data_IF_461074837739
#
_entry.id   IF_461074837739
#
_cell.length_a   1.000
_cell.length_b   1.000
_cell.length_c   1.000
_cell.angle_alpha   90.00
_cell.angle_beta   90.00
_cell.angle_gamma   90.00
#
_symmetry.space_group_name_H-M   'P 1'
#
loop_
_entity.id
_entity.type
_entity.pdbx_description
1 polymer ?
#
# COMPACT_ATOMS: atom_id res chain seq x y z
N UNK A 1 -2.44 24.85 -17.80
CA UNK A 1 -3.57 24.91 -16.91
C UNK A 1 -4.44 23.37 -16.82
N UNK A 2 -4.37 23.04 -15.22
CA UNK A 2 -4.41 21.61 -14.99
C UNK A 2 -5.56 21.23 -15.09
N UNK A 3 -6.00 20.32 -15.03
CA UNK A 3 -6.70 19.28 -14.64
C UNK A 3 -7.06 18.07 -15.47
N UNK A 4 -5.88 16.96 -14.43
CA UNK A 4 -6.25 15.51 -15.02
C UNK A 4 -6.53 15.06 -13.29
N UNK A 5 -7.10 14.74 -12.35
CA UNK A 5 -7.13 14.41 -11.38
C UNK A 5 -7.91 13.25 -12.03
N UNK A 6 -6.69 11.46 -11.64
CA UNK A 6 -6.61 10.87 -12.19
C UNK A 6 -7.45 10.14 -10.85
N UNK A 7 -9.01 10.31 -10.75
CA UNK A 7 -9.77 9.56 -10.02
C UNK A 7 -9.77 8.38 -9.70
N UNK A 8 -8.99 7.53 -9.02
CA UNK A 8 -9.11 5.87 -9.28
C UNK A 8 -10.62 5.63 -8.96
N UNK A 9 -11.20 5.07 -9.97
CA UNK A 9 -12.53 4.53 -9.97
C UNK A 9 -13.04 3.35 -9.46
N UNK A 10 -13.56 3.71 -8.45
CA UNK A 10 -14.51 2.72 -7.40
C UNK A 10 -14.74 1.77 -7.90
N UNK A 11 -14.41 0.55 -7.55
CA UNK A 11 -14.17 -0.77 -7.91
C UNK A 11 -15.88 -0.94 -6.78
N UNK A 12 -16.74 -1.33 -7.98
CA UNK A 12 -18.45 -1.30 -7.72
C UNK A 12 -18.67 -2.59 -7.92
N UNK A 13 -19.58 -3.98 -7.53
CA UNK A 13 -20.18 -4.77 -8.17
C UNK A 13 -21.63 -5.09 -8.20
N UNK A 14 -21.88 -5.73 -9.21
CA UNK A 14 -23.55 -6.04 -9.15
C UNK A 14 -23.81 -7.08 -8.31
N UNK A 15 -25.03 -7.62 -8.20
CA UNK A 15 -25.16 -8.86 -7.10
C UNK A 15 -24.69 -9.95 -8.52
N UNK A 16 -24.96 -9.98 -9.20
CA UNK A 16 -24.86 -10.88 -10.60
C UNK A 16 -23.26 -11.18 -10.40
N UNK A 17 -22.14 -9.98 -10.14
CA UNK A 17 -21.05 -10.11 -10.74
C UNK A 17 -20.37 -10.92 -9.03
N UNK A 18 -21.26 -10.37 -8.08
CA UNK A 18 -20.92 -11.00 -6.88
C UNK A 18 -21.01 -12.53 -6.50
N UNK A 19 -22.04 -12.46 -7.31
CA UNK A 19 -22.51 -14.57 -7.02
C UNK A 19 -21.90 -15.07 -8.20
N UNK A 20 -21.63 -14.56 -9.43
CA UNK A 20 -20.47 -15.32 -9.99
C UNK A 20 -18.84 -15.34 -9.03
N UNK A 21 -18.17 -14.38 -8.80
CA UNK A 21 -17.40 -14.67 -7.86
C UNK A 21 -17.19 -15.23 -6.70
N UNK A 22 -18.24 -15.51 -5.90
CA UNK A 22 -18.46 -15.99 -5.03
C UNK A 22 -19.03 -17.99 -5.75
N UNK A 23 -18.98 -17.65 -6.87
CA UNK A 23 -19.35 -19.61 -7.14
C UNK A 23 -21.28 -19.90 -6.96
N UNK A 24 -21.88 -18.53 -6.38
CA UNK A 24 -23.22 -18.98 -6.18
C UNK A 24 -24.21 -18.50 -7.10
N UNK A 25 -25.42 -18.75 -7.26
CA UNK A 25 -26.40 -18.25 -7.99
C UNK A 25 -26.89 -17.11 -7.42
N UNK A 26 -27.29 -16.14 -7.95
CA UNK A 26 -27.78 -14.77 -8.43
C UNK A 26 -28.60 -14.22 -6.85
N UNK A 27 -29.54 -15.36 -6.75
CA UNK A 27 -30.41 -15.29 -5.67
C UNK A 27 -29.74 -15.34 -4.40
N UNK A 28 -28.86 -15.42 -4.37
CA UNK A 28 -28.48 -15.88 -3.20
C UNK A 28 -27.67 -14.75 -2.47
N UNK A 29 -27.14 -14.36 -3.21
CA UNK A 29 -25.76 -12.96 -3.55
C UNK A 29 -27.44 -11.88 -2.89
N UNK A 30 -28.10 -11.74 -3.75
CA UNK A 30 -29.28 -10.46 -3.58
C UNK A 30 -29.82 -10.83 -1.89
N UNK A 31 -29.79 -12.37 -1.58
CA UNK A 31 -30.28 -12.83 -0.23
C UNK A 31 -29.62 -11.86 0.73
N UNK A 32 -28.27 -12.28 0.21
CA UNK A 32 -27.23 -11.57 1.34
C UNK A 32 -27.15 -10.08 1.69
N UNK A 33 -27.58 -9.53 0.19
CA UNK A 33 -27.76 -7.62 0.52
C UNK A 33 -29.25 -7.70 0.94
N UNK A 34 -30.45 -8.47 0.50
CA UNK A 34 -32.00 -7.85 1.43
C UNK A 34 -31.83 -8.01 2.98
N UNK A 35 -30.97 -9.52 3.47
CA UNK A 35 -30.84 -9.73 4.76
C UNK A 35 -29.86 -9.14 5.59
N UNK A 36 -29.30 -7.62 5.36
CA UNK A 36 -28.31 -6.94 5.78
C UNK A 36 -27.42 -7.30 5.75
N UNK A 37 -26.52 -8.97 5.55
CA UNK A 37 -25.45 -9.91 6.04
C UNK A 37 -24.55 -9.03 4.67
N UNK A 38 -24.51 -8.51 3.11
CA UNK A 38 -23.67 -7.72 2.39
C UNK A 38 -24.42 -6.66 2.71
N UNK A 39 -23.31 -5.50 2.76
CA UNK A 39 -23.36 -4.05 2.23
C UNK A 39 -23.73 -3.80 0.84
N UNK A 40 -24.74 -2.90 0.53
CA UNK A 40 -24.75 -2.40 -0.88
C UNK A 40 -25.73 -1.15 -0.69
N UNK A 41 -25.51 -0.82 -2.04
CA UNK A 41 -26.69 0.64 -2.14
C UNK A 41 -27.52 -0.15 -3.08
N UNK A 42 -27.95 1.19 -3.55
CA UNK A 42 -29.21 0.99 -4.96
C UNK A 42 -28.34 2.15 -5.84
N UNK A 43 -28.88 1.79 -7.37
CA UNK A 43 -28.71 2.82 -8.13
C UNK A 43 -30.48 3.44 -7.99
N UNK A 44 -30.26 4.61 -9.07
CA UNK A 44 -31.43 5.15 -9.64
C UNK A 44 -32.42 4.20 -10.18
N UNK A 45 -32.16 3.52 -11.05
CA UNK A 45 -32.20 2.09 -11.22
C UNK A 45 -33.07 1.25 -10.80
N UNK A 46 -32.46 1.01 -9.67
CA UNK A 46 -32.98 -0.38 -8.59
C UNK A 46 -31.86 -1.27 -8.37
N UNK A 47 -30.92 -1.71 -9.13
CA UNK A 47 -30.04 -1.97 -8.88
C UNK A 47 -29.55 -2.23 -7.89
N UNK A 48 -28.83 -3.00 -7.51
CA UNK A 48 -27.74 -3.42 -6.50
C UNK A 48 -26.39 -3.07 -6.82
N UNK A 49 -25.45 -2.32 -6.32
CA UNK A 49 -24.14 -1.99 -6.09
C UNK A 49 -23.47 -2.20 -4.57
N UNK A 50 -22.13 -3.16 -4.72
CA UNK A 50 -21.45 -3.43 -3.44
C UNK A 50 -20.63 -2.92 -3.68
N UNK A 51 -19.63 -2.59 -3.24
CA UNK A 51 -18.37 -1.81 -2.88
C UNK A 51 -17.31 -2.80 -3.00
N UNK A 52 -16.10 -2.99 -3.27
CA UNK A 52 -15.12 -3.76 -3.44
C UNK A 52 -14.56 -4.19 -1.87
N UNK A 53 -14.55 -3.43 -1.19
CA UNK A 53 -14.32 -3.29 0.25
C UNK A 53 -15.07 -4.11 1.24
N UNK A 54 -16.48 -3.44 0.77
CA UNK A 54 -17.48 -4.49 1.47
C UNK A 54 -17.75 -5.63 1.41
N UNK A 55 -17.28 -6.22 0.26
CA UNK A 55 -17.67 -8.11 -0.48
C UNK A 55 -16.15 -8.70 -0.12
N UNK A 56 -15.27 -7.71 -0.06
CA UNK A 56 -14.10 -8.67 0.45
C UNK A 56 -14.07 -8.89 1.56
N UNK A 57 -14.38 -7.84 3.01
CA UNK A 57 -15.15 -7.68 4.80
C UNK A 57 -15.78 -9.39 4.28
N UNK A 58 -17.27 -8.97 3.88
CA UNK A 58 -18.19 -9.95 4.04
C UNK A 58 -17.13 -11.39 3.77
N UNK A 59 -16.63 -12.13 2.57
CA UNK A 59 -15.87 -13.01 2.59
C UNK A 59 -14.97 -13.71 3.28
N UNK A 60 -14.22 -12.38 3.43
CA UNK A 60 -12.90 -13.45 4.97
C UNK A 60 -13.55 -13.01 5.80
N UNK A 61 -14.71 -12.65 6.59
CA UNK A 61 -15.31 -12.93 8.07
C UNK A 61 -16.30 -14.34 7.93
N UNK A 62 -16.39 -14.72 7.10
CA UNK A 62 -17.25 -15.90 6.44
C UNK A 62 -16.40 -17.05 6.36
N UNK A 63 -15.20 -16.70 6.37
CA UNK A 63 -13.96 -17.32 6.07
C UNK A 63 -14.37 -18.42 4.40
N UNK A 64 -14.82 -17.76 3.15
CA UNK A 64 -15.04 -18.31 2.27
C UNK A 64 -13.48 -18.32 1.26
N UNK A 65 -13.15 -18.70 0.44
CA UNK A 65 -12.12 -18.15 -0.43
C UNK A 65 -12.40 -17.39 -1.54
N UNK A 66 -11.29 -16.84 -1.25
CA UNK A 66 -11.38 -14.88 -2.18
C UNK A 66 -10.91 -15.38 -3.47
N UNK A 67 -12.21 -14.93 -4.36
CA UNK A 67 -12.00 -14.85 -5.45
C UNK A 67 -10.91 -14.29 -6.15
N UNK A 68 -10.46 -14.85 -7.46
CA UNK A 68 -9.39 -14.25 -8.31
C UNK A 68 -9.58 -12.85 -8.85
N UNK A 69 -10.56 -12.37 -8.80
CA UNK A 69 -11.20 -11.31 -9.74
C UNK A 69 -11.34 -10.00 -8.21
N UNK A 70 -11.41 -10.59 -7.19
CA UNK A 70 -11.64 -9.55 -5.90
C UNK A 70 -9.76 -9.93 -5.14
N UNK A 71 -8.74 -10.53 -5.82
CA UNK A 71 -7.76 -10.55 -4.87
C UNK A 71 -7.01 -9.01 -5.59
N UNK A 72 -6.81 -8.97 -6.79
CA UNK A 72 -6.63 -7.61 -7.58
C UNK A 72 -7.23 -6.19 -6.84
N UNK A 73 -6.37 -6.09 -5.81
CA UNK A 73 -6.04 -4.49 -5.14
C UNK A 73 -6.07 -4.55 -3.62
N UNK A 74 -6.54 -5.52 -3.29
CA UNK A 74 -7.23 -5.86 -1.70
C UNK A 74 -6.04 -5.98 -0.48
N UNK A 75 -4.92 -6.57 -1.00
CA UNK A 75 -4.04 -7.23 -0.33
C UNK A 75 -2.63 -7.43 -0.84
N UNK A 76 -2.04 -6.48 -1.83
CA UNK A 76 -0.68 -6.75 -2.48
C UNK A 76 -0.38 -5.12 -2.71
N UNK A 77 1.11 -4.82 -2.77
CA UNK A 77 1.49 -3.52 -2.49
C UNK A 77 1.24 -3.39 -3.85
N UNK A 78 1.93 -1.78 -4.38
CA UNK A 78 1.12 -1.22 -5.43
C UNK A 78 3.24 -1.37 -6.11
N UNK A 79 3.54 -2.16 -6.43
CA UNK A 79 4.88 -2.05 -7.34
C UNK A 79 5.56 -1.28 -8.15
N UNK A 80 4.81 -0.51 -8.68
CA UNK A 80 4.96 0.90 -9.63
C UNK A 80 4.68 2.23 -8.39
N UNK A 81 4.35 1.82 -7.05
CA UNK A 81 4.60 3.35 -6.55
C UNK A 81 5.85 3.14 -5.27
N UNK A 82 5.92 4.22 -4.50
CA UNK A 82 6.85 4.59 -3.73
C UNK A 82 6.93 5.14 -2.78
N UNK A 83 6.65 5.25 -1.45
CA UNK A 83 6.28 6.29 -0.49
C UNK A 83 8.06 6.69 0.59
N UNK A 84 8.80 7.98 0.00
CA UNK A 84 9.74 8.42 1.08
C UNK A 84 9.57 9.24 1.96
N UNK A 85 9.46 8.59 3.54
CA UNK A 85 9.60 9.17 4.89
C UNK A 85 10.81 9.61 5.54
N UNK A 86 10.87 11.35 5.21
CA UNK A 86 11.77 11.82 6.22
C UNK A 86 11.74 13.01 6.34
N UNK A 87 11.86 13.24 7.09
CA UNK A 87 11.76 15.02 7.40
C UNK A 87 12.30 16.04 7.18
N UNK A 88 13.84 15.38 6.38
CA UNK A 88 14.62 16.37 5.91
C UNK A 88 13.78 16.46 4.37
N UNK A 89 13.18 18.13 4.45
CA UNK A 89 12.33 18.30 3.11
C UNK A 89 13.39 18.45 2.26
N UNK A 90 14.63 18.36 2.04
CA UNK A 90 15.55 18.70 1.37
C UNK A 90 15.98 17.16 0.39
N UNK A 91 16.21 16.90 1.06
CA UNK A 91 16.82 15.20 1.11
C UNK A 91 15.69 14.30 0.33
N UNK A 92 14.49 14.46 1.01
CA UNK A 92 13.09 13.71 0.23
C UNK A 92 12.96 14.05 -1.40
N UNK A 93 12.72 15.51 -1.10
CA UNK A 93 12.62 16.37 -2.42
C UNK A 93 13.85 15.82 -3.58
N UNK A 94 15.22 15.67 -3.11
CA UNK A 94 16.30 15.23 -3.80
C UNK A 94 15.88 13.85 -4.87
N UNK A 95 15.52 12.69 -3.14
CA UNK A 95 15.28 11.05 -3.71
C UNK A 95 14.14 11.39 -4.58
N UNK A 96 13.36 12.04 -4.36
CA UNK A 96 11.91 12.16 -5.49
C UNK A 96 12.17 12.68 -6.83
N UNK A 97 12.96 13.54 -7.27
CA UNK A 97 13.23 14.23 -8.09
C UNK A 97 14.37 13.22 -8.90
N UNK A 98 15.14 12.61 -8.47
CA UNK A 98 16.20 11.69 -8.98
C UNK A 98 15.43 10.13 -9.04
N UNK A 99 14.51 9.97 -8.17
CA UNK A 99 13.78 8.50 -9.18
C UNK A 99 12.56 9.03 -10.11
N UNK A 100 11.95 9.74 -10.02
CA UNK A 100 11.39 10.20 -11.25
C UNK A 100 11.84 10.81 -12.28
N UNK A 101 13.18 10.96 -12.34
CA UNK A 101 13.90 11.25 -13.75
C UNK A 101 14.19 9.42 -14.37
N UNK A 102 14.71 8.37 -13.42
CA UNK A 102 15.18 7.09 -13.67
C UNK A 102 14.24 6.12 -13.52
N UNK A 103 13.24 6.23 -13.61
CA UNK A 103 12.34 5.39 -13.14
C UNK A 103 10.99 6.26 -13.36
N UNK A 104 10.23 6.44 -14.70
CA UNK A 104 9.35 7.22 -15.26
C UNK A 104 7.70 7.00 -14.91
N UNK A 105 7.65 5.44 -14.61
CA UNK A 105 6.54 4.92 -14.41
C UNK A 105 6.23 4.97 -13.15
N UNK A 106 7.57 5.19 -12.14
CA UNK A 106 7.59 4.78 -10.32
C UNK A 106 6.86 6.47 -9.66
N UNK A 107 5.03 5.56 -9.08
CA UNK A 107 4.21 6.83 -8.69
C UNK A 107 4.69 7.05 -7.65
N UNK A 108 5.40 8.29 -6.58
CA UNK A 108 6.13 8.54 -5.92
C UNK A 108 5.06 9.23 -4.51
N UNK A 109 5.05 9.04 -3.37
CA UNK A 109 4.82 9.42 -2.39
C UNK A 109 5.33 10.29 -1.65
N UNK A 110 5.59 11.25 -0.81
CA UNK A 110 6.12 11.76 -0.13
C UNK A 110 5.46 12.49 1.59
N UNK A 111 6.23 11.92 2.17
CA UNK A 111 5.31 12.13 3.94
C UNK A 111 7.16 12.54 4.63
N UNK A 112 6.59 13.65 5.33
CA UNK A 112 7.71 14.06 6.03
C UNK A 112 7.76 14.04 8.35
N UNK A 113 6.70 13.38 8.16
CA UNK A 113 6.52 12.58 9.35
C UNK A 113 5.92 11.38 9.45
N UNK A 114 6.05 11.03 11.00
CA UNK A 114 5.82 9.24 10.83
C UNK A 114 4.07 9.08 10.93
N UNK A 115 3.49 10.21 11.20
CA UNK A 115 1.64 9.65 11.63
C UNK A 115 1.75 9.95 10.38
N UNK A 116 1.55 10.95 9.18
CA UNK A 116 0.89 11.40 7.84
C UNK A 116 1.58 9.84 7.32
N UNK A 117 2.62 9.36 7.47
CA UNK A 117 3.25 8.06 6.81
C UNK A 117 2.02 7.03 6.78
N UNK A 118 2.08 6.61 7.89
CA UNK A 118 1.42 5.79 7.86
C UNK A 118 0.11 5.72 7.18
N UNK A 119 -0.50 6.77 7.51
CA UNK A 119 -2.09 7.21 7.03
C UNK A 119 -2.18 6.70 5.26
N UNK A 120 -0.95 7.35 4.90
CA UNK A 120 -0.23 7.17 3.51
C UNK A 120 0.24 5.92 2.97
N UNK A 121 0.68 5.21 3.73
CA UNK A 121 0.93 3.73 3.69
C UNK A 121 -0.28 2.93 3.91
N UNK A 122 -1.68 3.31 4.90
CA UNK A 122 -2.39 2.29 4.21
C UNK A 122 -3.78 2.59 3.32
N UNK A 123 -3.47 3.88 2.82
CA UNK A 123 -4.50 4.55 1.97
C UNK A 123 -3.71 4.22 0.50
N UNK A 124 -2.40 4.10 0.51
CA UNK A 124 -1.68 4.20 -0.98
C UNK A 124 -0.86 2.56 -1.33
N UNK A 125 -1.00 1.54 -0.46
CA UNK A 125 -0.18 0.73 -0.02
C UNK A 125 1.00 0.78 -1.33
N UNK A 126 2.04 1.56 -1.20
CA UNK A 126 3.26 1.59 -2.00
C UNK A 126 3.92 0.20 -2.17
N UNK A 127 4.66 -0.14 -3.11
CA UNK A 127 5.52 -1.48 -3.01
C UNK A 127 6.60 -1.38 -2.20
N UNK A 128 7.11 -0.19 -2.62
CA UNK A 128 8.68 0.62 -1.39
C UNK A 128 8.45 1.45 -0.54
N UNK A 129 9.00 1.47 0.59
CA UNK A 129 8.94 2.41 1.42
C UNK A 129 10.42 2.41 1.48
N UNK A 130 11.10 4.06 1.12
CA UNK A 130 12.11 5.04 1.82
C UNK A 130 11.61 5.19 3.22
N UNK A 131 12.03 4.70 4.40
CA UNK A 131 11.90 5.18 5.69
C UNK A 131 13.22 5.88 6.46
N UNK A 132 13.04 6.63 6.94
CA UNK A 132 14.24 7.45 8.22
C UNK A 132 13.59 6.97 9.25
N UNK A 133 14.74 6.24 9.92
CA UNK A 133 14.27 6.28 11.13
C UNK A 133 14.45 7.05 12.63
N UNK A 134 14.95 8.64 12.04
CA UNK A 134 15.56 9.47 12.73
C UNK A 134 14.38 10.46 12.39
N UNK A 135 12.82 9.56 12.39
CA UNK A 135 12.20 11.04 12.29
C UNK A 135 11.51 11.19 13.92
N UNK A 136 11.15 12.38 13.91
CA UNK A 136 10.31 13.09 15.10
C UNK A 136 9.36 12.45 15.31
N UNK A 137 9.10 11.80 16.78
CA UNK A 137 7.49 11.16 17.06
C UNK A 137 7.50 9.74 17.19
N UNK A 138 6.87 9.43 16.13
CA UNK A 138 6.41 8.25 15.84
C UNK A 138 8.14 7.78 15.58
N UNK A 139 8.67 6.77 16.34
CA UNK A 139 9.95 5.87 15.92
C UNK A 139 10.01 4.88 14.55
N UNK A 140 10.92 5.08 13.74
CA UNK A 140 10.65 4.57 12.47
C UNK A 140 10.99 2.75 12.14
N UNK A 141 11.60 2.63 13.99
CA UNK A 141 11.20 0.79 14.06
C UNK A 141 9.45 0.51 14.34
N UNK A 142 8.44 1.43 14.97
CA UNK A 142 7.36 1.04 15.39
C UNK A 142 6.97 0.87 13.94
N UNK A 143 7.04 1.80 13.23
CA UNK A 143 6.34 2.22 11.78
C UNK A 143 6.82 0.46 10.57
N UNK A 144 8.11 0.39 10.88
CA UNK A 144 8.40 -0.82 10.63
C UNK A 144 7.92 -2.25 10.85
N UNK A 145 8.15 -2.10 11.72
CA UNK A 145 7.27 -3.46 12.93
C UNK A 145 6.26 -3.33 12.67
N UNK A 146 5.30 -2.55 12.44
CA UNK A 146 4.09 -2.57 12.09
C UNK A 146 3.84 -2.98 10.55
N UNK A 147 4.10 -2.04 9.48
CA UNK A 147 3.88 -2.97 8.40
C UNK A 147 4.13 -4.10 8.44
N UNK A 148 5.18 -4.87 9.14
CA UNK A 148 5.48 -6.08 8.75
C UNK A 148 4.56 -6.50 9.40
N UNK A 149 3.94 -7.26 10.31
CA UNK A 149 3.33 -7.47 11.27
C UNK A 149 1.61 -7.35 10.83
N UNK A 150 1.33 -6.63 9.55
CA UNK A 150 0.07 -6.20 9.18
C UNK A 150 -0.07 -6.68 7.65
N UNK A 151 -0.58 -7.40 7.43
CA UNK A 151 -0.89 -8.07 5.77
C UNK A 151 -1.28 -7.54 4.84
N UNK A 152 -2.57 -6.12 5.80
CA UNK A 152 -3.22 -5.12 4.78
C UNK A 152 -2.58 -3.84 4.35
N UNK A 153 -1.28 -4.22 4.57
CA UNK A 153 -0.46 -3.10 3.94
C UNK A 153 0.47 -4.07 2.80
N UNK A 154 0.10 -5.22 2.67
CA UNK A 154 0.61 -6.16 1.09
C UNK A 154 1.78 -6.11 1.28
N UNK A 155 2.68 -6.11 2.37
CA UNK A 155 4.02 -6.84 2.40
C UNK A 155 4.78 -5.60 1.55
N UNK A 156 5.17 -4.67 1.73
CA UNK A 156 6.24 -3.69 0.74
C UNK A 156 7.50 -3.76 0.93
N UNK A 157 8.15 -3.67 0.30
CA UNK A 157 9.91 -3.43 0.77
C UNK A 157 10.06 -2.35 1.03
N UNK A 158 10.85 -2.89 2.15
CA UNK A 158 11.28 -1.67 3.18
C UNK A 158 12.86 -1.12 2.83
N UNK A 159 13.23 -0.27 2.72
CA UNK A 159 14.45 0.56 2.58
C UNK A 159 14.90 1.53 3.77
N UNK A 160 15.51 0.87 4.91
CA UNK A 160 15.45 1.97 5.99
C UNK A 160 16.84 2.97 5.33
N UNK A 161 16.89 4.06 5.70
CA UNK A 161 17.42 5.30 5.56
C UNK A 161 17.87 5.91 6.97
N UNK A 162 19.45 6.16 7.62
CA UNK A 162 18.98 6.47 8.82
C UNK A 162 21.26 7.64 8.74
N UNK A 163 21.02 8.54 9.42
CA UNK A 163 22.05 9.50 10.25
C UNK A 163 22.88 9.06 11.21
N UNK A 164 22.50 7.56 11.91
CA UNK A 164 22.50 7.21 13.33
C UNK A 164 24.05 6.48 13.07
N UNK A 165 24.91 6.86 13.92
CA UNK A 165 26.28 6.36 13.94
C UNK A 165 26.01 5.38 15.32
N UNK A 166 25.40 4.39 14.69
CA UNK A 166 24.72 3.19 15.67
C UNK A 166 25.51 1.64 14.82
N UNK A 167 26.71 0.57 15.47
CA UNK A 167 26.93 -0.48 14.22
C UNK A 167 25.73 -1.45 14.85
N UNK A 168 24.89 -1.56 15.64
CA UNK A 168 24.26 -2.64 16.10
C UNK A 168 22.72 -2.53 15.12
N UNK A 169 22.39 -1.15 14.75
CA UNK A 169 21.19 -0.60 14.36
C UNK A 169 20.94 -1.46 12.75
N UNK A 170 21.86 -1.71 11.69
CA UNK A 170 21.73 -2.65 10.54
C UNK A 170 21.10 -3.78 11.23
N UNK A 171 21.88 -4.88 11.74
CA UNK A 171 21.40 -5.95 12.18
C UNK A 171 20.02 -6.00 12.99
N UNK A 172 19.43 -4.72 13.92
CA UNK A 172 18.59 -4.57 14.58
C UNK A 172 17.13 -4.26 13.28
N UNK A 173 17.12 -3.39 12.24
CA UNK A 173 16.08 -3.18 11.44
C UNK A 173 15.67 -4.43 10.66
N UNK A 174 16.88 -5.01 10.16
CA UNK A 174 16.93 -6.61 9.15
C UNK A 174 15.88 -7.11 10.14
N UNK A 175 15.79 -7.76 11.33
CA UNK A 175 15.29 -7.83 12.39
C UNK A 175 14.30 -8.26 12.55
N UNK A 176 13.98 -6.89 12.45
CA UNK A 176 12.32 -6.26 12.30
C UNK A 176 11.45 -6.30 11.12
N UNK A 177 12.43 -6.97 10.33
CA UNK A 177 12.08 -7.13 8.81
C UNK A 177 12.31 -5.95 7.59
N UNK A 178 12.99 -5.05 7.99
CA UNK A 178 13.68 -4.19 6.93
C UNK A 178 14.34 -5.46 5.82
N UNK A 179 14.16 -4.67 4.66
CA UNK A 179 14.63 -5.74 3.25
C UNK A 179 15.94 -5.16 2.99
N UNK A 180 15.95 -3.74 3.48
CA UNK A 180 17.40 -2.73 2.64
C UNK A 180 17.21 -1.67 3.59
N UNK A 181 18.73 -1.48 4.16
CA UNK A 181 19.26 -0.39 4.98
C UNK A 181 20.57 0.39 4.17
N UNK A 182 20.55 1.53 4.25
CA UNK A 182 21.34 2.28 3.65
C UNK A 182 21.70 3.50 4.86
N UNK A 183 22.91 4.36 4.84
CA UNK A 183 24.00 4.87 5.89
C UNK A 183 23.48 6.92 5.05
N UNK A 184 22.88 7.66 5.59
CA UNK A 184 23.32 9.08 5.23
C UNK A 184 24.89 9.25 5.05
N UNK A 185 25.39 9.93 4.67
CA UNK A 185 25.17 10.69 3.02
C UNK A 185 24.70 9.57 2.10
N UNK A 186 23.22 9.42 1.57
CA UNK A 186 22.80 9.02 0.31
C UNK A 186 23.55 8.68 -1.00
N UNK A 187 23.76 7.29 -1.31
CA UNK A 187 24.21 7.36 -2.85
C UNK A 187 23.22 6.81 -2.91
N UNK A 188 22.13 7.96 -4.25
CA UNK A 188 20.81 7.95 -4.95
C UNK A 188 21.02 6.29 -6.08
N UNK A 189 22.01 6.37 -6.70
CA UNK A 189 22.48 5.40 -7.23
C UNK A 189 22.53 3.63 -7.17
N UNK A 190 22.69 3.49 -5.64
CA UNK A 190 22.82 2.58 -4.77
C UNK A 190 20.79 2.30 -4.69
N UNK A 191 20.37 3.29 -3.98
CA UNK A 191 18.35 3.18 -3.77
C UNK A 191 18.73 2.84 -5.49
N UNK A 192 18.96 3.31 -6.20
CA UNK A 192 18.19 2.76 -7.48
C UNK A 192 18.30 1.45 -7.68
N UNK A 193 19.33 0.79 -7.69
CA UNK A 193 20.00 -0.33 -8.05
C UNK A 193 19.21 -1.12 -7.49
N UNK A 194 19.25 -0.84 -5.94
CA UNK A 194 18.29 -1.92 -5.00
C UNK A 194 16.80 -1.92 -5.47
N UNK A 195 16.33 -0.93 -5.50
CA UNK A 195 14.53 -0.91 -6.37
C UNK A 195 14.39 -1.28 -7.82
N UNK A 196 15.51 -1.26 -8.54
CA UNK A 196 15.33 -1.91 -10.33
C UNK A 196 15.73 -3.23 -9.72
N UNK A 197 16.29 -3.78 -9.01
CA UNK A 197 16.69 -5.60 -8.84
C UNK A 197 15.53 -6.44 -8.20
N UNK A 198 14.65 -5.22 -7.28
CA UNK A 198 13.33 -5.89 -6.72
C UNK A 198 12.17 -5.88 -8.10
N UNK A 199 12.24 -4.76 -8.73
CA UNK A 199 11.21 -4.35 -9.99
C UNK A 199 10.96 -5.76 -11.18
N UNK A 200 12.75 -6.45 -11.12
CA UNK A 200 12.79 -7.22 -12.07
C UNK A 200 12.55 -8.93 -11.78
N UNK A 201 12.33 -9.20 -10.39
CA UNK A 201 12.49 -10.22 -9.77
C UNK A 201 11.14 -10.36 -10.25
#
# INVERSE_FOLDING_TARGET
>A
MSKNESRRRVKMYSALEVANMCGVVNQTAINWIRNGYLKAFNTPGGQYRVYHEDLLSFIKDRGMKIPEDLEDSAGQAHWNSIIIVDDDRVLNEAIATFLTKNIPELRIYQSYDGFDAGSQIAKYRPGFIILDIDLPGIGGKEICTKIKSDDSFGEPYIIVVTGLEDSTLKTQMLELGADSFFKKPLDFNAILNEINTVITQ
#
